data_IF_256603331640
#
_entry.id   IF_256603331640
#
_cell.length_a   1.000
_cell.length_b   1.000
_cell.length_c   1.000
_cell.angle_alpha   90.00
_cell.angle_beta   90.00
_cell.angle_gamma   90.00
#
_symmetry.space_group_name_H-M   'P 1'
#
loop_
_entity.id
_entity.type
_entity.pdbx_description
1 polymer ?
#
# COMPACT_ATOMS: atom_id res chain seq x y z
N UNK A 1 -6.43 55.61 -37.31
CA UNK A 1 -7.08 55.41 -35.74
C UNK A 1 -7.51 54.14 -35.92
N UNK A 2 -6.75 53.75 -34.03
CA UNK A 2 -6.53 52.57 -33.65
C UNK A 2 -8.48 52.11 -32.91
N UNK A 3 -8.29 51.20 -33.84
CA UNK A 3 -10.21 49.82 -32.75
C UNK A 3 -9.30 48.86 -32.39
N UNK A 4 -9.31 48.55 -30.40
CA UNK A 4 -8.80 47.73 -29.79
C UNK A 4 -10.25 46.72 -29.38
N UNK A 5 -9.29 44.83 -29.54
CA UNK A 5 -9.86 43.35 -29.24
C UNK A 5 -11.66 43.14 -28.34
N UNK A 6 -11.53 42.12 -28.95
CA UNK A 6 -12.72 41.79 -28.14
C UNK A 6 -12.44 40.18 -27.42
N UNK A 7 -11.89 40.92 -26.40
CA UNK A 7 -11.22 40.07 -25.34
C UNK A 7 -12.21 39.80 -24.13
N UNK A 8 -12.80 40.93 -23.55
CA UNK A 8 -13.38 40.79 -22.28
C UNK A 8 -14.67 39.58 -22.17
N UNK A 9 -15.71 39.67 -23.53
CA UNK A 9 -16.39 38.47 -23.21
C UNK A 9 -16.28 37.27 -23.50
N UNK A 10 -15.70 36.91 -24.16
CA UNK A 10 -15.59 35.69 -24.15
C UNK A 10 -14.80 35.06 -22.86
N UNK A 11 -13.99 35.90 -21.78
CA UNK A 11 -13.34 35.92 -20.32
C UNK A 11 -14.48 35.76 -19.57
N UNK A 12 -15.10 36.42 -19.55
CA UNK A 12 -17.08 36.33 -18.70
C UNK A 12 -17.71 35.41 -18.90
N UNK A 13 -17.72 35.04 -19.99
CA UNK A 13 -18.89 33.24 -21.12
C UNK A 13 -18.14 32.23 -20.16
N UNK A 14 -16.60 32.23 -20.47
CA UNK A 14 -15.77 31.11 -20.19
C UNK A 14 -15.61 30.48 -18.28
N UNK A 15 -15.87 31.45 -17.64
CA UNK A 15 -15.73 32.04 -15.69
C UNK A 15 -17.02 31.51 -15.64
N UNK A 16 -17.90 31.95 -16.05
CA UNK A 16 -19.75 31.36 -16.05
C UNK A 16 -20.05 29.90 -16.12
N UNK A 17 -19.56 29.60 -17.27
CA UNK A 17 -19.57 28.45 -17.56
C UNK A 17 -18.77 27.23 -16.67
N UNK A 18 -17.66 27.59 -16.42
CA UNK A 18 -16.24 26.72 -15.68
C UNK A 18 -16.74 26.90 -14.03
N UNK A 19 -17.80 27.93 -13.50
CA UNK A 19 -18.80 27.95 -12.30
C UNK A 19 -19.62 27.27 -12.33
N UNK A 20 -20.48 27.06 -13.34
CA UNK A 20 -22.01 26.10 -13.91
C UNK A 20 -21.08 25.03 -13.95
N UNK A 21 -19.88 24.39 -14.81
CA UNK A 21 -19.42 23.11 -14.09
C UNK A 21 -19.26 22.97 -13.01
N UNK A 22 -18.36 23.82 -12.55
CA UNK A 22 -18.14 23.16 -10.73
C UNK A 22 -18.95 23.13 -10.13
N UNK A 23 -20.24 23.43 -9.77
CA UNK A 23 -21.56 23.51 -8.92
C UNK A 23 -22.10 22.01 -9.21
N UNK A 24 -22.29 22.00 -10.67
CA UNK A 24 -22.51 20.82 -11.15
C UNK A 24 -21.54 19.48 -10.89
N UNK A 25 -20.42 19.51 -10.68
CA UNK A 25 -19.56 18.45 -10.43
C UNK A 25 -20.04 18.34 -8.59
N UNK A 26 -19.70 19.31 -8.10
CA UNK A 26 -20.60 19.44 -6.73
C UNK A 26 -21.30 18.93 -6.29
N UNK A 27 -22.63 18.82 -7.53
CA UNK A 27 -23.88 18.66 -6.99
C UNK A 27 -23.79 16.74 -7.04
N UNK A 28 -22.65 16.51 -8.17
CA UNK A 28 -22.84 14.98 -8.30
C UNK A 28 -21.49 14.38 -7.52
N UNK A 29 -20.59 15.15 -7.24
CA UNK A 29 -19.86 14.81 -5.73
C UNK A 29 -20.43 14.52 -4.79
N UNK A 30 -21.40 15.56 -4.33
CA UNK A 30 -22.36 15.57 -2.91
C UNK A 30 -23.31 14.26 -3.44
N UNK A 31 -24.15 13.76 -4.46
CA UNK A 31 -25.08 12.69 -4.58
C UNK A 31 -23.95 11.11 -4.57
N UNK A 32 -23.11 11.67 -5.38
CA UNK A 32 -21.91 9.99 -5.36
C UNK A 32 -21.43 9.65 -3.92
N UNK A 33 -21.05 10.79 -2.87
CA UNK A 33 -21.06 10.48 -1.43
C UNK A 33 -21.89 9.92 -0.64
N UNK A 34 -23.62 10.98 -0.55
CA UNK A 34 -24.39 10.45 -0.34
C UNK A 34 -24.80 9.21 -0.29
N UNK A 35 -24.95 8.53 -2.33
CA UNK A 35 -25.26 7.13 -2.10
C UNK A 35 -23.74 6.08 -1.88
N UNK A 36 -22.74 6.52 -2.11
CA UNK A 36 -21.17 5.91 -1.52
C UNK A 36 -21.38 5.67 0.08
N UNK A 37 -22.07 6.40 1.33
CA UNK A 37 -22.25 6.59 2.63
C UNK A 37 -23.27 4.96 2.85
N UNK A 38 -24.36 5.04 1.93
CA UNK A 38 -25.70 4.32 2.26
C UNK A 38 -25.30 2.87 1.69
N UNK A 39 -24.60 2.87 0.35
CA UNK A 39 -23.98 1.03 0.57
C UNK A 39 -22.74 0.95 0.99
N UNK A 40 -21.61 1.74 1.66
CA UNK A 40 -20.62 1.48 2.50
C UNK A 40 -21.88 1.03 3.93
N UNK A 41 -22.29 1.85 4.53
CA UNK A 41 -23.14 1.17 5.78
C UNK A 41 -23.72 -0.49 5.29
N UNK A 42 -24.42 -0.56 4.45
CA UNK A 42 -25.10 -1.40 3.83
C UNK A 42 -24.02 -2.77 3.80
N UNK A 43 -22.55 -2.55 3.44
CA UNK A 43 -21.42 -3.16 3.29
C UNK A 43 -21.25 -3.69 4.29
N UNK A 44 -21.14 -2.23 5.81
CA UNK A 44 -19.99 -2.71 6.90
C UNK A 44 -21.27 -3.57 7.79
N UNK A 45 -22.41 -3.56 7.54
CA UNK A 45 -23.19 -4.17 8.60
C UNK A 45 -23.32 -5.71 8.14
N UNK A 46 -23.23 -5.89 7.00
CA UNK A 46 -23.31 -7.24 6.65
C UNK A 46 -21.84 -7.97 6.68
N UNK A 47 -20.68 -7.08 6.29
CA UNK A 47 -18.90 -7.40 6.72
C UNK A 47 -19.09 -7.38 8.62
N UNK A 48 -19.58 -7.02 8.97
CA UNK A 48 -19.65 -7.14 10.62
C UNK A 48 -20.18 -8.20 10.96
N UNK A 49 -21.34 -8.81 10.74
CA UNK A 49 -21.97 -9.84 10.92
C UNK A 49 -21.06 -11.33 10.29
N UNK A 50 -20.77 -11.13 8.83
CA UNK A 50 -19.71 -12.25 8.56
C UNK A 50 -18.23 -12.16 9.09
N UNK A 51 -18.19 -11.09 9.51
CA UNK A 51 -17.00 -10.70 10.38
C UNK A 51 -16.66 -11.00 12.14
N UNK A 52 -17.95 -11.51 12.66
CA UNK A 52 -17.93 -11.81 13.81
C UNK A 52 -17.81 -13.09 14.17
N UNK A 53 -18.72 -13.65 12.66
CA UNK A 53 -18.82 -15.70 12.52
C UNK A 53 -17.24 -15.89 12.54
N UNK A 54 -16.39 -15.04 11.16
CA UNK A 54 -15.02 -15.77 11.24
C UNK A 54 -13.83 -14.92 12.12
N UNK A 55 -14.42 -14.12 12.96
CA UNK A 55 -14.00 -13.97 13.92
C UNK A 55 -13.67 -15.09 14.95
N UNK A 56 -14.94 -15.44 15.30
CA UNK A 56 -15.10 -16.99 16.14
C UNK A 56 -14.01 -17.62 15.65
N UNK A 57 -14.07 -18.25 14.58
CA UNK A 57 -13.63 -19.21 13.47
C UNK A 57 -12.01 -19.15 13.38
N UNK A 58 -11.37 -17.84 13.59
CA UNK A 58 -10.37 -17.36 13.71
C UNK A 58 -9.34 -17.41 15.06
N UNK A 59 -10.22 -17.14 15.90
CA UNK A 59 -9.78 -17.51 17.49
C UNK A 59 -9.55 -18.76 17.68
N UNK A 60 -10.76 -19.65 17.02
CA UNK A 60 -10.40 -21.38 17.55
C UNK A 60 -9.16 -21.69 17.02
N UNK A 61 -8.69 -21.25 15.33
CA UNK A 61 -7.90 -22.01 14.37
C UNK A 61 -6.63 -21.27 14.72
N UNK A 62 -6.74 -19.43 15.45
CA UNK A 62 -5.73 -18.86 15.64
C UNK A 62 -4.74 -19.94 16.36
N UNK A 63 -5.06 -20.72 17.76
CA UNK A 63 -4.12 -20.58 18.54
C UNK A 63 -3.32 -21.75 18.17
N UNK A 64 -3.59 -22.47 16.92
CA UNK A 64 -2.85 -23.68 16.44
C UNK A 64 -1.91 -23.11 15.31
N UNK A 65 -2.75 -22.03 14.77
CA UNK A 65 -1.53 -21.10 13.91
C UNK A 65 -0.71 -20.41 13.92
N UNK A 66 -1.03 -19.83 15.83
CA UNK A 66 0.13 -19.29 16.59
C UNK A 66 1.44 -20.13 16.80
N UNK A 67 1.06 -21.40 17.04
CA UNK A 67 2.24 -22.18 17.72
C UNK A 67 3.11 -22.79 15.97
N UNK A 68 1.97 -23.07 15.03
CA UNK A 68 2.53 -23.66 13.47
C UNK A 68 3.83 -22.36 13.14
N UNK A 69 2.96 -21.02 13.40
CA UNK A 69 3.51 -19.67 12.28
C UNK A 69 4.49 -19.12 12.88
N UNK A 70 4.76 -19.67 13.97
CA UNK A 70 6.15 -19.36 14.80
C UNK A 70 7.13 -20.01 14.40
N UNK A 71 7.24 -21.49 13.69
CA UNK A 71 7.71 -22.35 14.01
C UNK A 71 8.12 -21.69 11.82
N UNK A 72 7.08 -21.63 11.49
CA UNK A 72 7.50 -21.40 9.47
C UNK A 72 7.91 -19.85 9.67
N UNK A 73 7.65 -18.90 10.78
CA UNK A 73 8.13 -17.84 10.68
C UNK A 73 9.95 -17.88 10.79
N UNK A 74 10.42 -18.69 11.97
CA UNK A 74 11.55 -18.86 12.04
C UNK A 74 12.73 -19.40 10.66
N UNK A 75 11.99 -20.43 10.58
CA UNK A 75 12.70 -21.36 9.10
C UNK A 75 12.25 -20.18 8.00
N UNK A 76 11.14 -19.50 7.81
CA UNK A 76 11.29 -18.23 6.58
C UNK A 76 12.27 -17.38 7.02
N UNK A 77 12.19 -16.73 8.03
CA UNK A 77 13.51 -15.79 8.42
C UNK A 77 14.94 -16.30 7.57
N UNK A 78 14.94 -17.75 8.09
CA UNK A 78 16.25 -18.45 7.61
C UNK A 78 16.54 -18.29 5.92
N UNK A 79 15.28 -18.90 5.31
CA UNK A 79 15.29 -19.08 4.04
C UNK A 79 15.12 -17.69 3.18
N UNK A 80 14.72 -16.57 3.43
CA UNK A 80 14.65 -15.54 3.33
C UNK A 80 15.76 -14.45 3.30
N UNK A 81 16.36 -14.98 4.38
CA UNK A 81 18.03 -14.23 4.71
C UNK A 81 19.04 -14.64 3.64
N UNK A 82 18.44 -16.23 3.47
CA UNK A 82 19.43 -17.17 2.50
C UNK A 82 19.18 -16.78 0.59
N UNK A 83 18.07 -16.16 0.63
CA UNK A 83 17.03 -15.72 -0.61
C UNK A 83 17.63 -14.48 -1.05
N UNK A 84 17.86 -13.66 0.41
CA UNK A 84 18.58 -12.40 0.34
C UNK A 84 19.98 -12.24 -0.15
N UNK A 85 20.82 -13.00 0.67
CA UNK A 85 21.94 -13.12 0.57
C UNK A 85 22.47 -13.19 -1.09
N UNK A 86 21.60 -14.49 -1.27
CA UNK A 86 21.76 -14.95 -2.92
C UNK A 86 22.17 -13.87 -3.73
N UNK A 87 20.45 -12.68 -3.81
CA UNK A 87 20.32 -11.74 -4.56
C UNK A 87 21.33 -10.60 -4.38
N UNK A 88 21.64 -10.60 -3.02
CA UNK A 88 22.70 -9.57 -2.78
C UNK A 88 23.85 -9.76 -3.42
N UNK A 89 24.34 -11.02 -3.41
CA UNK A 89 25.88 -11.35 -4.29
C UNK A 89 25.48 -11.19 -6.20
N UNK A 90 24.23 -11.65 -6.26
CA UNK A 90 24.10 -11.69 -7.86
C UNK A 90 24.12 -10.22 -8.17
N UNK A 91 23.36 -9.17 -7.52
CA UNK A 91 22.88 -7.88 -7.44
C UNK A 91 24.75 -7.34 -7.25
N UNK A 92 25.67 -7.94 -6.27
CA UNK A 92 26.91 -7.20 -6.56
C UNK A 92 27.55 -7.40 -7.52
N UNK A 93 27.69 -8.66 -7.97
CA UNK A 93 28.09 -8.89 -9.09
C UNK A 93 27.93 -8.44 -10.38
N UNK A 94 26.34 -8.15 -10.39
CA UNK A 94 26.09 -7.69 -11.67
C UNK A 94 25.86 -6.12 -11.50
N UNK A 95 26.42 -5.67 -10.60
CA UNK A 95 26.75 -4.01 -10.08
C UNK A 95 26.75 -2.90 -10.85
N UNK A 96 28.04 -3.48 -12.31
CA UNK A 96 27.82 -2.93 -13.29
C UNK A 96 27.14 -2.77 -14.56
N UNK A 97 26.30 -3.86 -14.86
CA UNK A 97 25.25 -3.43 -15.61
C UNK A 97 23.90 -2.92 -15.27
N UNK A 98 23.80 -3.03 -13.35
CA UNK A 98 22.86 -2.25 -13.19
C UNK A 98 22.48 -0.85 -12.99
N UNK A 99 24.14 -0.32 -12.75
CA UNK A 99 24.02 0.79 -12.95
C UNK A 99 24.03 1.99 -14.40
N UNK A 100 24.50 0.71 -15.27
CA UNK A 100 24.24 1.81 -16.80
C UNK A 100 22.82 1.31 -16.81
N UNK A 101 21.39 0.50 -16.57
CA UNK A 101 20.36 0.29 -16.89
C UNK A 101 19.16 1.49 -15.80
N UNK A 102 19.78 1.28 -14.96
CA UNK A 102 18.99 2.31 -14.08
C UNK A 102 18.84 4.10 -13.66
N UNK A 103 20.03 4.58 -14.00
CA UNK A 103 20.72 5.98 -14.46
C UNK A 103 19.81 6.52 -13.11
N UNK A 104 20.46 8.14 -13.07
CA UNK A 104 21.29 8.78 -12.35
C UNK A 104 19.76 8.90 -11.24
N UNK A 105 18.62 9.49 -11.93
CA UNK A 105 17.67 9.97 -11.32
C UNK A 105 16.62 8.70 -10.32
N UNK A 106 17.05 7.15 -10.65
CA UNK A 106 16.31 6.03 -9.51
C UNK A 106 17.51 6.01 -8.51
N UNK A 107 18.89 6.33 -8.99
CA UNK A 107 20.14 6.37 -7.98
C UNK A 107 19.46 7.30 -6.22
N UNK A 108 18.76 8.56 -6.52
CA UNK A 108 18.60 8.83 -5.56
C UNK A 108 17.59 9.00 -4.77
N UNK A 109 16.27 8.38 -5.07
CA UNK A 109 15.66 7.26 -4.48
C UNK A 109 15.55 6.30 -4.25
N UNK A 110 16.29 5.61 -4.81
CA UNK A 110 16.78 4.22 -4.06
C UNK A 110 18.06 4.66 -3.09
N UNK A 111 18.87 5.53 -3.07
CA UNK A 111 20.25 5.57 -2.14
C UNK A 111 18.88 6.55 -0.69
N UNK A 112 18.30 6.84 -0.62
CA UNK A 112 17.04 7.84 0.35
C UNK A 112 16.15 6.51 1.11
N UNK A 113 15.68 5.50 0.05
CA UNK A 113 14.84 4.42 0.29
C UNK A 113 16.53 3.35 1.10
N UNK A 114 17.15 3.16 0.37
CA UNK A 114 18.27 2.19 0.98
C UNK A 114 18.89 2.70 2.48
N UNK A 115 18.93 4.17 2.77
CA UNK A 115 19.65 4.74 4.32
C UNK A 115 18.18 4.64 5.25
N UNK A 116 17.04 4.53 4.80
CA UNK A 116 16.07 3.89 5.70
C UNK A 116 15.76 3.01 6.26
N UNK A 117 15.91 1.56 4.92
CA UNK A 117 15.58 0.59 4.98
C UNK A 117 17.05 -0.18 5.79
N UNK A 118 18.15 0.24 5.87
CA UNK A 118 19.52 -0.07 6.54
C UNK A 118 19.31 0.02 7.74
N UNK A 119 18.42 1.68 8.42
CA UNK A 119 18.09 1.64 9.60
C UNK A 119 17.16 1.17 10.09
N UNK A 120 16.26 0.29 8.68
CA UNK A 120 15.02 -0.62 9.56
C UNK A 120 15.96 -2.07 9.79
N UNK A 121 16.75 -2.65 8.85
CA UNK A 121 16.95 -3.76 8.39
C UNK A 121 17.95 -4.14 10.25
N UNK A 122 19.04 -2.90 10.51
CA UNK A 122 19.68 -3.48 11.59
C UNK A 122 18.87 -3.97 12.79
N UNK A 123 17.37 -3.18 12.77
CA UNK A 123 16.36 -2.76 13.89
C UNK A 123 15.83 -4.27 13.65
N UNK A 124 16.01 -4.82 12.59
CA UNK A 124 15.17 -6.35 12.27
C UNK A 124 15.88 -6.84 12.65
N UNK A 125 17.16 -7.21 12.23
CA UNK A 125 18.20 -8.25 12.46
C UNK A 125 18.59 -8.51 14.24
N UNK A 126 18.27 -7.50 14.74
CA UNK A 126 18.18 -7.70 16.31
C UNK A 126 16.90 -7.63 17.17
N UNK A 127 16.21 -7.89 16.57
CA UNK A 127 14.74 -8.67 16.83
C UNK A 127 14.10 -9.44 16.60
N UNK A 128 13.80 -9.60 17.87
CA UNK A 128 13.41 -11.81 17.69
C UNK A 128 11.75 -11.81 17.08
N UNK A 129 11.65 -12.72 16.32
CA UNK A 129 10.21 -12.89 15.56
C UNK A 129 9.32 -12.30 16.54
N UNK A 130 9.33 -12.49 17.82
CA UNK A 130 8.18 -12.47 18.96
C UNK A 130 8.25 -10.93 18.94
N UNK A 131 9.49 -9.91 18.67
CA UNK A 131 9.38 -8.50 18.94
C UNK A 131 8.73 -8.41 17.63
N UNK A 132 8.96 -8.53 16.70
CA UNK A 132 8.53 -7.71 15.31
C UNK A 132 6.95 -8.23 15.38
N UNK A 133 6.33 -9.18 15.65
CA UNK A 133 4.93 -10.06 15.75
C UNK A 133 3.83 -8.65 17.10
N UNK A 134 5.05 -8.42 18.02
CA UNK A 134 4.52 -7.26 19.02
C UNK A 134 4.01 -5.72 18.08
N UNK A 135 5.20 -5.39 17.78
CA UNK A 135 5.58 -3.78 16.83
C UNK A 135 4.30 -4.21 15.62
N UNK A 136 4.03 -5.16 15.15
CA UNK A 136 3.16 -5.30 13.61
C UNK A 136 1.65 -4.89 14.72
N UNK A 137 1.31 -6.21 15.59
CA UNK A 137 0.28 -5.69 16.25
C UNK A 137 -0.11 -4.43 17.07
N UNK A 138 0.94 -3.24 17.26
CA UNK A 138 0.71 -2.10 17.85
C UNK A 138 0.50 -1.43 16.49
N UNK A 139 1.34 -1.51 15.71
CA UNK A 139 1.06 -0.47 13.81
C UNK A 139 -0.55 -1.01 13.53
N UNK A 140 -1.32 -2.45 13.97
CA UNK A 140 -2.42 -2.30 13.42
C UNK A 140 -3.14 -1.68 14.04
N UNK A 141 -2.94 -1.93 15.57
CA UNK A 141 -3.90 -0.82 16.51
C UNK A 141 -3.92 0.76 16.72
N UNK A 142 -2.61 0.85 16.03
CA UNK A 142 -2.74 2.27 15.85
C UNK A 142 -3.26 2.83 14.40
N UNK A 143 -3.42 2.14 13.32
CA UNK A 143 -3.11 2.44 12.62
C UNK A 143 -4.23 1.29 11.32
N UNK A 144 -5.48 0.80 11.33
CA UNK A 144 -5.97 -0.10 11.00
C UNK A 144 -6.37 0.39 9.72
N UNK A 145 -5.89 1.26 8.79
CA UNK A 145 -6.63 1.42 7.70
C UNK A 145 -5.28 2.00 6.64
N UNK A 146 -4.21 1.62 7.16
CA UNK A 146 -2.69 1.58 6.69
C UNK A 146 -2.51 0.22 6.87
N UNK A 147 -2.69 -0.61 7.70
CA UNK A 147 -2.23 -2.23 7.74
C UNK A 147 -2.90 -2.80 6.97
N UNK A 148 -4.17 -2.11 6.54
CA UNK A 148 -5.20 -2.87 5.49
C UNK A 148 -4.48 -2.77 3.98
N UNK A 149 -4.56 -1.47 3.94
CA UNK A 149 -3.91 -0.85 2.44
C UNK A 149 -2.59 -1.52 1.98
N UNK A 150 -1.53 -1.79 3.25
CA UNK A 150 -0.49 -2.45 3.12
C UNK A 150 -0.79 -3.64 2.49
N UNK A 151 -1.66 -4.74 3.94
CA UNK A 151 -1.99 -6.15 2.93
C UNK A 151 -2.73 -6.21 1.94
N UNK A 152 -3.51 -5.48 1.42
CA UNK A 152 -3.88 -5.43 0.00
C UNK A 152 -3.06 -5.41 -1.40
N UNK A 153 -1.80 -4.37 -0.75
CA UNK A 153 -0.54 -4.50 -1.83
C UNK A 153 -0.13 -5.62 -1.84
N UNK A 154 0.35 -6.07 -0.69
CA UNK A 154 1.42 -7.08 -0.44
C UNK A 154 0.67 -8.29 -1.08
N UNK A 155 -0.62 -8.84 -1.06
CA UNK A 155 -1.51 -10.01 -1.25
C UNK A 155 -1.84 -10.15 -2.58
N UNK A 156 -2.01 -8.77 -3.36
CA UNK A 156 -1.88 -8.40 -4.61
C UNK A 156 -0.36 -8.69 -5.50
N UNK A 157 0.47 -8.41 -4.87
CA UNK A 157 1.59 -8.88 -5.61
C UNK A 157 1.91 -10.42 -5.79
N UNK A 158 1.52 -11.02 -4.57
CA UNK A 158 2.14 -12.73 -4.11
C UNK A 158 1.02 -13.13 -4.98
N UNK A 159 -0.53 -12.45 -5.39
CA UNK A 159 -1.23 -13.67 -6.66
C UNK A 159 -0.78 -12.97 -7.68
N UNK A 160 -0.15 -12.44 -7.89
CA UNK A 160 0.30 -11.92 -9.25
C UNK A 160 1.47 -12.61 -9.49
N UNK A 161 2.17 -12.95 -8.47
CA UNK A 161 3.38 -13.72 -8.84
C UNK A 161 2.90 -15.35 -9.14
N UNK A 162 1.89 -15.89 -8.37
CA UNK A 162 1.59 -17.06 -8.75
C UNK A 162 0.74 -17.15 -10.00
N UNK A 163 -0.28 -15.88 -10.32
CA UNK A 163 -1.17 -16.10 -11.51
C UNK A 163 -0.36 -16.04 -12.68
N UNK A 164 0.99 -15.33 -12.40
CA UNK A 164 2.27 -14.89 -14.13
C UNK A 164 2.83 -16.15 -13.87
N UNK A 165 2.89 -17.57 -13.69
CA UNK A 165 3.68 -18.90 -13.59
C UNK A 165 2.92 -19.80 -14.13
N UNK A 166 1.70 -19.28 -15.45
CA UNK A 166 1.46 -20.46 -16.04
C UNK A 166 0.87 -19.09 -17.42
#
# INVERSE_FOLDING_TARGET
MQHPSPTTDNRAEAKSRFNAALEEAKAGAAALKAEGRDRATAYRDQAKHKGDDLAAEAKAYGEEAKVKGRELATEGKVKAGEGLRSLSKLVNENAHQVDEKLGAKYGDYARSASKSLDGYAAKLDEKSVDDLVEDGREFVRKSPGKALGIAAIVGFMLSRLFRGSR
#
